data_IF_125445193350
#
_entry.id   IF_125445193350
#
_cell.length_a   1.000
_cell.length_b   1.000
_cell.length_c   1.000
_cell.angle_alpha   90.00
_cell.angle_beta   90.00
_cell.angle_gamma   90.00
#
_symmetry.space_group_name_H-M   'P 1'
#
loop_
_entity.id
_entity.type
_entity.pdbx_description
1 polymer ?
#
# COMPACT_ATOMS: atom_id res chain seq x y z
N UNK A 1 -6.77 -62.37 -12.85
CA UNK A 1 -5.93 -61.20 -12.21
C UNK A 1 -6.13 -60.98 -11.26
N UNK A 2 -5.33 -60.87 -10.38
CA UNK A 2 -4.86 -60.68 -8.76
C UNK A 2 -4.53 -59.10 -8.99
N UNK A 3 -5.47 -58.20 -9.07
CA UNK A 3 -5.67 -57.00 -8.67
C UNK A 3 -4.61 -56.68 -7.32
N UNK A 4 -3.63 -56.42 -7.26
CA UNK A 4 -2.82 -56.22 -5.86
C UNK A 4 -3.50 -54.48 -5.07
N UNK A 5 -3.38 -54.60 -4.02
CA UNK A 5 -3.95 -53.43 -3.26
C UNK A 5 -3.14 -52.01 -3.80
N UNK A 6 -1.81 -52.04 -4.24
CA UNK A 6 -0.75 -51.51 -5.17
C UNK A 6 -1.37 -50.68 -6.40
N UNK A 7 -2.01 -51.77 -7.10
CA UNK A 7 -2.93 -51.32 -8.07
C UNK A 7 -4.20 -50.88 -8.44
N UNK A 8 -5.07 -51.32 -7.29
CA UNK A 8 -6.07 -50.55 -7.22
C UNK A 8 -6.00 -48.90 -6.72
N UNK A 9 -4.76 -49.04 -5.95
CA UNK A 9 -4.50 -47.34 -4.95
C UNK A 9 -4.06 -46.37 -6.67
N UNK A 10 -3.31 -47.11 -7.50
CA UNK A 10 -2.63 -46.41 -8.27
C UNK A 10 -4.10 -46.49 -9.27
N UNK A 11 -4.98 -47.16 -9.73
CA UNK A 11 -6.14 -46.76 -10.68
C UNK A 11 -6.93 -45.91 -10.23
N UNK A 12 -7.07 -45.84 -8.70
CA UNK A 12 -8.02 -45.02 -8.49
C UNK A 12 -7.42 -43.33 -8.38
N UNK A 13 -6.08 -43.11 -8.09
CA UNK A 13 -5.75 -41.85 -8.04
C UNK A 13 -5.58 -41.72 -9.90
N UNK A 14 -5.35 -42.27 -10.81
CA UNK A 14 -5.54 -41.89 -11.83
C UNK A 14 -6.62 -41.74 -12.69
N UNK A 15 -8.04 -42.34 -11.72
CA UNK A 15 -9.24 -41.53 -12.69
C UNK A 15 -9.68 -40.89 -11.88
N UNK A 16 -8.72 -40.21 -10.66
CA UNK A 16 -9.32 -38.41 -9.97
C UNK A 16 -8.34 -38.00 -11.07
N UNK A 17 -7.20 -37.89 -11.08
CA UNK A 17 -6.23 -37.24 -11.98
C UNK A 17 -6.26 -36.93 -13.04
N UNK A 18 -6.76 -37.55 -14.00
CA UNK A 18 -6.92 -37.57 -15.28
C UNK A 18 -8.31 -36.52 -15.87
N UNK A 19 -9.41 -36.52 -15.08
CA UNK A 19 -10.41 -35.79 -15.58
C UNK A 19 -10.43 -34.49 -14.61
N UNK A 20 -9.33 -34.41 -13.44
CA UNK A 20 -8.73 -32.87 -12.86
C UNK A 20 -7.90 -32.21 -14.21
N UNK A 21 -6.87 -32.81 -14.98
CA UNK A 21 -6.00 -32.61 -15.49
C UNK A 21 -6.91 -31.70 -16.97
N UNK A 22 -7.60 -32.88 -17.25
CA UNK A 22 -8.33 -32.53 -18.38
C UNK A 22 -9.42 -30.95 -17.75
N UNK A 23 -9.76 -30.88 -16.87
CA UNK A 23 -10.73 -29.69 -16.61
C UNK A 23 -9.41 -28.55 -16.47
N UNK A 24 -8.20 -29.13 -15.80
CA UNK A 24 -6.88 -27.36 -15.77
C UNK A 24 -6.66 -27.35 -17.19
N UNK A 25 -6.65 -27.98 -18.22
CA UNK A 25 -6.20 -27.38 -19.94
C UNK A 25 -7.10 -27.06 -20.47
N UNK A 26 -8.45 -27.38 -20.24
CA UNK A 26 -9.87 -26.90 -20.82
C UNK A 26 -9.70 -25.29 -20.14
N UNK A 27 -9.36 -24.92 -19.08
CA UNK A 27 -9.30 -23.61 -18.16
C UNK A 27 -8.15 -22.99 -18.62
N UNK A 28 -6.68 -23.55 -18.93
CA UNK A 28 -5.71 -23.08 -19.56
C UNK A 28 -5.97 -22.37 -21.34
N UNK A 29 -6.89 -23.17 -21.71
CA UNK A 29 -7.31 -22.94 -23.13
C UNK A 29 -8.46 -21.73 -23.38
N UNK A 30 -9.21 -21.87 -22.56
CA UNK A 30 -10.79 -21.07 -22.65
C UNK A 30 -10.33 -20.01 -22.32
N UNK A 31 -9.79 -19.66 -21.28
CA UNK A 31 -9.77 -18.36 -20.53
C UNK A 31 -8.12 -17.65 -20.49
N UNK A 32 -7.29 -18.26 -21.34
CA UNK A 32 -5.36 -17.89 -20.99
C UNK A 32 -5.21 -17.77 -20.06
N UNK A 33 -5.60 -18.42 -18.92
CA UNK A 33 -4.70 -18.60 -17.40
C UNK A 33 -3.81 -19.10 -17.70
N UNK A 34 -2.51 -19.02 -17.02
CA UNK A 34 -1.40 -19.67 -17.09
C UNK A 34 -1.26 -21.13 -16.05
N UNK A 35 -0.60 -21.78 -16.56
CA UNK A 35 -1.23 -23.41 -15.97
C UNK A 35 -0.83 -23.34 -14.79
N UNK A 36 0.12 -22.89 -14.37
CA UNK A 36 0.36 -22.76 -12.59
C UNK A 36 -0.74 -22.75 -11.73
N UNK A 37 -1.63 -21.28 -12.74
CA UNK A 37 -2.75 -20.73 -11.66
C UNK A 37 -3.59 -21.74 -12.05
N UNK A 38 -4.02 -21.97 -13.24
CA UNK A 38 -5.02 -23.27 -13.17
C UNK A 38 -5.02 -24.28 -12.56
N UNK A 39 -4.05 -24.78 -12.21
CA UNK A 39 -4.06 -25.52 -11.54
C UNK A 39 -4.02 -26.16 -9.82
N UNK A 40 -4.61 -24.56 -9.28
CA UNK A 40 -5.53 -24.24 -8.38
C UNK A 40 -6.75 -24.77 -8.80
N UNK A 41 -7.33 -25.28 -8.08
CA UNK A 41 -9.25 -25.30 -8.42
C UNK A 41 -9.89 -24.21 -7.49
N UNK A 42 -9.45 -23.62 -7.16
CA UNK A 42 -10.21 -22.13 -6.75
C UNK A 42 -9.79 -21.51 -7.70
N UNK A 43 -9.18 -20.60 -8.25
CA UNK A 43 -8.41 -19.75 -9.18
C UNK A 43 -9.36 -19.65 -10.41
N UNK A 44 -10.49 -18.59 -10.29
CA UNK A 44 -11.40 -18.71 -11.02
C UNK A 44 -10.73 -17.72 -12.00
N UNK A 45 -12.09 -17.30 -13.72
CA UNK A 45 -11.61 -16.90 -14.79
C UNK A 45 -11.63 -14.89 -14.44
N UNK A 46 -12.61 -14.88 -13.12
CA UNK A 46 -12.52 -13.46 -12.67
C UNK A 46 -11.24 -12.79 -11.93
N UNK A 47 -10.85 -14.42 -11.00
CA UNK A 47 -9.60 -13.77 -9.89
C UNK A 47 -8.44 -13.69 -11.61
N UNK A 48 -8.50 -14.01 -12.84
CA UNK A 48 -7.52 -13.70 -13.53
C UNK A 48 -7.91 -12.40 -14.13
N UNK A 49 -8.91 -12.09 -14.56
CA UNK A 49 -8.89 -10.70 -15.43
C UNK A 49 -8.64 -9.68 -14.10
N UNK A 50 -9.60 -10.26 -12.73
CA UNK A 50 -8.63 -8.81 -11.64
C UNK A 50 -6.69 -8.92 -11.83
N UNK A 51 -6.74 -9.85 -11.86
CA UNK A 51 -4.92 -10.08 -11.89
C UNK A 51 -4.57 -9.18 -12.98
N UNK A 52 -5.31 -9.14 -14.11
CA UNK A 52 -4.08 -8.72 -15.37
C UNK A 52 -4.77 -7.20 -15.29
N UNK A 53 -5.78 -7.07 -15.00
CA UNK A 53 -5.75 -5.50 -14.62
C UNK A 53 -5.52 -5.06 -13.68
N UNK A 54 -5.19 -5.94 -12.63
CA UNK A 54 -4.15 -5.30 -11.31
C UNK A 54 -2.89 -4.56 -12.08
N UNK A 55 -2.50 -5.94 -13.31
CA UNK A 55 -1.22 -5.77 -13.53
C UNK A 55 -0.84 -4.56 -15.01
N UNK A 56 -1.73 -3.92 -15.65
CA UNK A 56 -2.01 -3.24 -16.58
C UNK A 56 -1.88 -1.99 -15.68
N UNK A 57 -2.91 -1.78 -14.51
CA UNK A 57 -3.12 -0.78 -13.71
C UNK A 57 -1.32 -0.75 -12.96
N UNK A 58 -0.89 -0.85 -12.24
CA UNK A 58 0.19 -0.87 -11.31
C UNK A 58 1.25 0.22 -12.26
N UNK A 59 1.54 0.03 -13.23
CA UNK A 59 2.60 0.91 -14.09
C UNK A 59 2.10 2.05 -13.86
N UNK A 60 0.67 2.65 -14.36
CA UNK A 60 -0.22 3.76 -14.13
C UNK A 60 0.00 4.09 -12.53
N UNK A 61 -0.56 3.22 -11.71
CA UNK A 61 -0.46 3.58 -10.45
C UNK A 61 1.07 4.23 -10.02
N UNK A 62 1.82 3.27 -10.49
CA UNK A 62 3.56 3.68 -9.75
C UNK A 62 3.81 5.03 -10.50
N UNK A 63 3.34 5.34 -11.47
CA UNK A 63 3.66 6.57 -12.37
C UNK A 63 2.81 7.78 -12.02
N UNK A 64 2.04 7.66 -11.26
CA UNK A 64 1.12 8.51 -10.19
C UNK A 64 1.71 8.60 -8.91
N UNK A 65 1.71 7.93 -8.20
CA UNK A 65 2.66 7.56 -6.86
C UNK A 65 4.14 8.45 -6.77
N UNK A 66 4.43 8.07 -7.60
CA UNK A 66 6.01 8.73 -7.97
C UNK A 66 5.95 10.13 -8.49
N UNK A 67 4.91 10.60 -9.43
CA UNK A 67 4.90 11.96 -9.65
C UNK A 67 4.24 12.73 -8.83
N UNK A 68 3.47 12.48 -8.02
CA UNK A 68 2.57 12.68 -6.76
C UNK A 68 3.74 12.68 -5.73
N UNK A 69 4.91 12.16 -5.57
CA UNK A 69 5.88 12.50 -4.37
C UNK A 69 6.82 12.63 -5.30
N UNK A 70 7.41 13.49 -6.42
CA UNK A 70 7.76 14.40 -7.41
C UNK A 70 7.61 15.42 -6.88
N UNK A 71 6.06 15.88 -7.12
CA UNK A 71 5.70 17.44 -6.80
C UNK A 71 5.69 17.59 -4.81
N UNK A 72 5.66 16.62 -4.16
CA UNK A 72 5.74 16.90 -2.91
C UNK A 72 6.91 17.28 -2.48
N UNK A 73 8.07 16.05 -3.02
CA UNK A 73 9.52 16.53 -2.52
C UNK A 73 9.63 18.38 -3.52
N UNK A 74 9.51 18.61 -4.86
CA UNK A 74 9.85 19.85 -5.42
C UNK A 74 9.15 21.08 -4.40
N UNK A 75 7.52 20.81 -3.79
CA UNK A 75 7.16 21.99 -3.42
C UNK A 75 8.11 22.13 -2.12
N UNK A 76 8.04 21.29 -1.31
CA UNK A 76 8.37 21.17 0.26
C UNK A 76 10.27 21.74 0.42
N UNK A 77 10.68 21.22 -0.72
CA UNK A 77 12.25 21.81 -1.06
C UNK A 77 12.07 22.59 -1.17
N UNK A 78 11.11 23.89 -2.22
CA UNK A 78 11.53 24.81 -2.56
C UNK A 78 11.14 25.81 -0.86
N UNK A 79 10.07 25.44 -0.12
CA UNK A 79 9.85 26.27 0.67
C UNK A 79 11.05 25.81 1.60
N UNK A 80 11.48 25.33 1.79
CA UNK A 80 12.57 24.79 2.96
C UNK A 80 13.83 25.75 2.59
N UNK A 81 14.03 25.65 1.01
CA UNK A 81 15.41 26.40 0.62
C UNK A 81 15.34 28.08 0.86
N UNK A 82 13.61 28.57 0.57
CA UNK A 82 13.16 30.01 0.95
C UNK A 82 13.35 30.45 2.21
N UNK A 83 13.18 29.18 3.23
CA UNK A 83 13.03 29.67 4.24
C UNK A 83 11.33 30.47 5.07
N UNK A 84 10.73 29.84 4.14
CA UNK A 84 9.60 30.13 4.18
C UNK A 84 8.60 29.24 4.45
N UNK A 85 8.83 28.45 6.15
CA UNK A 85 8.16 27.31 6.32
C UNK A 85 7.04 28.92 7.51
N UNK A 86 5.70 27.66 7.55
CA UNK A 86 4.95 28.62 7.82
C UNK A 86 4.41 27.87 9.27
N UNK A 87 3.25 28.42 10.57
CA UNK A 87 2.89 27.06 11.07
C UNK A 87 1.56 26.44 10.49
N UNK A 88 0.59 27.13 9.66
CA UNK A 88 0.14 26.22 8.54
C UNK A 88 0.87 25.22 8.09
N UNK A 89 1.64 25.66 7.34
CA UNK A 89 2.99 24.63 6.62
C UNK A 89 3.28 23.20 7.49
N UNK A 90 3.94 23.26 9.04
CA UNK A 90 3.88 22.01 9.42
C UNK A 90 2.38 21.67 10.40
N UNK A 91 1.18 22.48 10.11
CA UNK A 91 0.04 21.83 10.54
C UNK A 91 -0.15 20.58 9.13
N UNK A 92 -0.15 21.05 8.07
CA UNK A 92 -0.19 20.20 7.04
C UNK A 92 1.32 19.14 6.78
N UNK A 93 2.33 19.29 7.16
CA UNK A 93 3.19 18.04 7.34
C UNK A 93 2.99 17.26 8.52
N UNK A 94 2.42 17.93 9.74
CA UNK A 94 1.55 17.03 10.56
C UNK A 94 0.64 16.43 10.23
N UNK A 95 -0.31 16.21 9.55
CA UNK A 95 -1.45 16.04 8.94
C UNK A 95 -0.69 14.59 8.06
N UNK A 96 0.35 14.65 7.24
CA UNK A 96 0.67 14.16 6.72
C UNK A 96 1.48 12.67 7.27
N UNK A 97 1.96 13.07 8.36
CA UNK A 97 2.60 12.28 8.88
C UNK A 97 1.00 11.54 9.94
N UNK A 98 0.01 12.15 10.50
CA UNK A 98 -1.10 11.09 10.68
C UNK A 98 -1.47 10.55 9.64
N UNK A 99 -1.75 10.42 8.48
CA UNK A 99 -1.76 9.98 7.08
C UNK A 99 -1.04 9.03 6.81
N UNK A 100 0.09 8.39 8.06
CA UNK A 100 1.06 7.49 7.55
C UNK A 100 2.21 7.98 6.63
N UNK A 101 2.25 9.11 6.44
CA UNK A 101 2.98 9.39 5.88
C UNK A 101 4.98 9.79 6.29
N UNK A 102 4.79 9.50 7.67
CA UNK A 102 6.17 9.75 8.36
C UNK A 102 7.49 9.72 7.40
N UNK A 103 7.51 8.51 6.54
CA UNK A 103 8.92 8.48 6.27
C UNK A 103 9.56 9.63 5.18
N UNK A 104 7.79 9.75 4.54
CA UNK A 104 8.36 10.83 3.53
C UNK A 104 8.06 12.01 4.08
N UNK A 105 7.58 12.59 4.91
CA UNK A 105 8.41 13.99 5.91
C UNK A 105 9.58 14.11 6.51
N UNK A 106 9.84 12.73 7.30
CA UNK A 106 10.98 12.46 7.58
C UNK A 106 12.24 12.54 6.46
N UNK A 107 12.23 11.91 5.71
CA UNK A 107 13.30 11.89 4.65
C UNK A 107 13.62 13.25 4.27
N UNK A 108 12.49 14.39 3.51
CA UNK A 108 12.54 15.77 3.23
C UNK A 108 13.21 16.66 4.11
N UNK A 109 12.72 16.19 5.39
CA UNK A 109 13.32 17.21 6.54
C UNK A 109 14.73 16.98 6.69
N UNK A 110 15.22 15.42 6.61
CA UNK A 110 16.49 14.89 6.77
C UNK A 110 17.34 15.63 5.64
N UNK A 111 17.18 15.81 4.62
CA UNK A 111 17.91 16.58 3.30
C UNK A 111 17.98 18.11 3.94
N UNK A 112 17.18 19.10 4.74
CA UNK A 112 17.47 20.30 4.68
C UNK A 112 17.32 20.33 6.03
N UNK A 113 18.44 20.08 7.46
CA UNK A 113 18.69 20.20 8.89
C UNK A 113 18.38 21.69 9.03
N UNK A 114 18.65 22.86 8.38
CA UNK A 114 17.59 24.10 9.18
C UNK A 114 16.21 24.10 8.96
N UNK A 115 15.70 23.46 8.04
CA UNK A 115 14.35 22.89 7.52
C UNK A 115 13.34 22.44 9.08
N UNK A 116 14.21 21.42 9.42
CA UNK A 116 13.85 20.30 10.39
C UNK A 116 14.20 20.83 12.02
N UNK A 117 15.04 22.14 11.83
CA UNK A 117 14.94 22.74 13.34
C UNK A 117 13.57 23.90 13.49
N UNK A 118 13.59 24.55 12.31
CA UNK A 118 12.18 25.36 12.37
C UNK A 118 10.85 24.65 12.18
N UNK A 119 10.61 23.32 12.35
CA UNK A 119 9.71 22.35 11.90
C UNK A 119 9.91 22.01 13.64
N UNK A 120 10.76 21.81 13.98
CA UNK A 120 10.48 21.41 15.32
C UNK A 120 10.15 22.05 16.31
N UNK A 121 10.59 23.19 15.80
CA UNK A 121 10.80 24.44 16.91
C UNK A 121 9.30 25.26 16.90
N UNK A 122 8.33 25.22 15.20
CA UNK A 122 6.56 25.49 15.77
C UNK A 122 6.32 24.53 15.84
N UNK A 123 6.44 23.26 15.53
CA UNK A 123 5.74 21.85 16.50
C UNK A 123 5.75 21.89 17.68
N UNK A 124 6.90 22.48 18.22
CA UNK A 124 6.74 22.60 19.73
C UNK A 124 5.83 23.55 20.10
N UNK A 125 5.95 24.64 19.71
CA UNK A 125 5.19 25.90 19.67
C UNK A 125 3.38 25.40 19.83
N UNK A 126 3.14 24.65 18.91
CA UNK A 126 1.90 24.17 17.78
C UNK A 126 1.72 23.18 19.54
N UNK A 127 2.22 21.98 19.98
CA UNK A 127 1.91 21.69 20.97
C UNK A 127 1.78 22.21 22.39
N UNK A 128 2.34 23.16 22.47
CA UNK A 128 2.00 24.12 23.77
C UNK A 128 0.59 25.12 24.06
N UNK A 129 0.57 25.15 22.40
CA UNK A 129 -1.12 25.88 22.54
C UNK A 129 -1.67 24.69 22.56
N UNK A 130 -1.85 23.97 21.65
CA UNK A 130 -2.99 22.97 21.81
C UNK A 130 -2.99 22.44 23.52
N UNK A 131 -2.09 22.23 24.15
CA UNK A 131 -2.24 21.55 25.92
C UNK A 131 -2.60 23.06 26.09
N UNK A 132 -2.48 24.51 25.80
CA UNK A 132 -3.15 25.38 26.56
C UNK A 132 -4.96 25.45 26.90
N UNK A 133 -5.21 24.81 25.55
CA UNK A 133 -6.56 25.30 25.18
C UNK A 133 -7.68 24.04 25.29
N UNK A 134 -6.61 23.02 25.62
CA UNK A 134 -7.20 21.60 26.74
C UNK A 134 -7.55 22.41 27.78
N UNK A 135 -6.53 23.03 28.99
CA UNK A 135 -6.77 23.62 30.22
C UNK A 135 -7.81 24.53 30.51
N UNK A 136 -7.42 25.58 29.08
CA UNK A 136 -9.16 26.60 29.45
C UNK A 136 -10.56 26.05 29.33
N UNK A 137 -10.67 24.85 28.26
CA UNK A 137 -11.51 24.29 28.10
C UNK A 137 -12.12 23.19 29.23
N UNK A 138 -11.12 22.85 29.87
CA UNK A 138 -11.52 22.00 31.11
C UNK A 138 -11.81 22.73 32.26
N UNK A 139 -11.89 24.14 32.46
CA UNK A 139 -11.70 24.92 33.79
C UNK A 139 -13.27 25.86 33.06
N UNK A 140 -13.67 25.64 32.24
CA UNK A 140 -14.94 26.02 31.77
C UNK A 140 -15.96 25.51 31.84
N UNK A 141 -16.04 24.07 31.77
CA UNK A 141 -16.64 23.22 31.77
C UNK A 141 -17.33 22.63 33.58
N UNK A 142 -16.52 23.07 34.42
CA UNK A 142 -16.74 22.93 36.01
C UNK A 142 -16.91 24.63 36.83
N UNK A 143 -17.43 25.45 35.86
CA UNK A 143 -17.80 26.50 36.38
C UNK A 143 -18.87 27.04 36.42
#
# INVERSE_FOLDING_TARGET
MNLNATTIAILLVVILAIPYLVHVIRKVQNYSIPLIKALNPFYTKEMHEADQLKLSLSPILKEMETQELAKFIKHWTAKFENGSLTEQDVTDLNARIADGRTDQVNGILALHPAARAQFQEINAQLKLKEAGVEQEASTEVLA
#
